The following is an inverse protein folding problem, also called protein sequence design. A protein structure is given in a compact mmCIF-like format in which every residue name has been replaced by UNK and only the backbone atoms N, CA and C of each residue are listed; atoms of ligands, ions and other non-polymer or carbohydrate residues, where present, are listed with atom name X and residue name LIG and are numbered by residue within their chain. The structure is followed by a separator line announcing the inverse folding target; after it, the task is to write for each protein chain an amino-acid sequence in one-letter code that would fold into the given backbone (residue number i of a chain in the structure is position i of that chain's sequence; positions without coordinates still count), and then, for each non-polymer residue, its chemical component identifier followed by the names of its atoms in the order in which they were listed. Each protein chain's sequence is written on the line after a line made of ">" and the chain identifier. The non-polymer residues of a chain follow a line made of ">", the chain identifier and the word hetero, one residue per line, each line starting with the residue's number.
data_IF_721096825505
#
_entry.id   IF_721096825505
#
_cell.length_a   1.000
_cell.length_b   1.000
_cell.length_c   1.000
_cell.angle_alpha   90.00
_cell.angle_beta   90.00
_cell.angle_gamma   90.00
#
_symmetry.space_group_name_H-M   'P 1'
#
loop_
_entity.id
_entity.type
_entity.pdbx_description
1 polymer ?
#
# COMPACT_ATOMS: atom_id res chain seq x y z
N UNK A 1 -13.83 19.37 3.24
CA UNK A 1 -12.34 19.69 3.17
C UNK A 1 -12.06 18.05 3.76
N UNK A 2 -12.26 17.67 5.48
CA UNK A 2 -11.74 16.39 5.37
C UNK A 2 -12.06 15.11 5.13
N UNK A 3 -13.43 15.17 3.95
CA UNK A 3 -13.59 13.96 3.80
C UNK A 3 -12.93 13.87 2.49
N UNK A 4 -12.62 14.43 1.46
CA UNK A 4 -12.05 15.20 0.26
C UNK A 4 -10.84 14.52 0.20
N UNK A 5 -10.13 14.78 1.60
CA UNK A 5 -8.55 14.31 1.95
C UNK A 5 -8.74 12.77 2.28
N UNK A 6 -9.60 12.34 2.99
CA UNK A 6 -9.81 10.90 3.04
C UNK A 6 -10.01 9.80 1.94
N UNK A 7 -10.49 10.62 0.97
CA UNK A 7 -11.03 9.75 -0.43
C UNK A 7 -9.61 9.61 -1.35
N UNK A 8 -9.29 11.07 -1.09
CA UNK A 8 -7.87 11.13 -1.95
C UNK A 8 -7.01 10.76 -1.83
N UNK A 9 -6.87 10.37 -0.05
CA UNK A 9 -5.67 9.02 0.86
C UNK A 9 -5.66 7.56 0.16
N UNK A 10 -7.40 7.30 0.33
CA UNK A 10 -7.87 6.03 -0.21
C UNK A 10 -7.30 5.65 -1.72
N UNK A 11 -7.41 6.89 -2.59
CA UNK A 11 -7.56 6.63 -4.21
C UNK A 11 -5.91 6.40 -4.21
N UNK A 12 -4.79 7.12 -3.65
CA UNK A 12 -4.19 7.18 -3.98
C UNK A 12 -2.69 6.27 -3.53
N UNK A 13 -3.49 5.89 -1.82
CA UNK A 13 -2.94 4.32 -1.66
C UNK A 13 -3.32 2.95 -2.40
N UNK A 14 -4.68 3.19 -2.81
CA UNK A 14 -4.76 1.87 -4.06
C UNK A 14 -3.80 2.21 -5.01
N UNK A 15 -4.02 3.54 -6.17
CA UNK A 15 -2.58 3.26 -6.72
C UNK A 15 -1.39 3.15 -6.72
N UNK A 16 -0.87 3.09 -5.68
CA UNK A 16 0.66 2.34 -5.18
C UNK A 16 0.10 0.62 -5.02
N UNK A 17 -0.71 0.46 -4.49
CA UNK A 17 -1.04 -0.96 -4.18
C UNK A 17 -1.14 -1.73 -5.42
N UNK A 18 -2.09 -1.45 -6.42
CA UNK A 18 -2.18 -1.48 -7.52
C UNK A 18 -1.11 -2.03 -7.93
N UNK A 19 -0.16 -0.75 -7.89
CA UNK A 19 0.86 -0.70 -8.78
C UNK A 19 1.87 -2.04 -8.46
N UNK A 20 2.13 -1.93 -7.31
CA UNK A 20 3.26 -3.15 -6.63
C UNK A 20 2.55 -4.66 -6.68
N UNK A 21 1.78 -4.93 -6.76
CA UNK A 21 0.83 -5.97 -7.19
C UNK A 21 1.32 -6.30 -8.96
N UNK A 22 1.23 -5.13 -9.67
CA UNK A 22 1.32 -5.48 -10.99
C UNK A 22 2.83 -5.59 -11.42
N UNK A 23 3.26 -5.11 -10.45
CA UNK A 23 5.09 -4.84 -11.32
C UNK A 23 5.64 -6.21 -11.40
N UNK A 24 5.66 -7.04 -10.53
CA UNK A 24 6.46 -8.39 -10.66
C UNK A 24 5.80 -9.37 -11.90
N UNK A 25 4.57 -8.86 -12.17
CA UNK A 25 4.05 -9.65 -13.42
C UNK A 25 4.13 -8.82 -14.58
N UNK A 26 4.48 -7.70 -14.72
CA UNK A 26 4.64 -6.51 -15.77
C UNK A 26 6.25 -6.98 -16.32
N UNK A 27 7.44 -6.63 -15.30
CA UNK A 27 8.98 -7.19 -15.49
C UNK A 27 9.13 -8.17 -15.93
N UNK A 28 9.92 -8.28 -17.38
CA UNK A 28 10.80 -9.53 -17.52
C UNK A 28 11.67 -9.43 -16.80
N UNK A 29 12.04 -10.63 -16.15
CA UNK A 29 12.61 -11.06 -15.06
C UNK A 29 13.64 -11.84 -15.75
N UNK A 30 14.09 -12.13 -17.04
CA UNK A 30 14.71 -13.24 -17.70
C UNK A 30 15.54 -12.12 -18.25
N UNK A 31 15.56 -10.84 -18.58
CA UNK A 31 16.33 -9.99 -19.91
C UNK A 31 16.37 -8.55 -19.18
N UNK A 32 17.68 -8.59 -18.31
CA UNK A 32 17.78 -6.72 -17.70
C UNK A 32 17.96 -5.89 -18.71
N UNK A 33 17.86 -6.16 -19.61
CA UNK A 33 18.31 -4.88 -20.42
C UNK A 33 17.00 -4.05 -20.07
N UNK A 34 15.90 -4.89 -20.13
CA UNK A 34 14.14 -4.76 -20.42
C UNK A 34 13.68 -3.47 -19.25
N UNK A 35 14.21 -3.93 -18.18
CA UNK A 35 14.46 -2.55 -16.62
C UNK A 35 15.46 -2.08 -16.18
N UNK A 36 16.78 -1.78 -17.30
CA UNK A 36 18.24 -1.22 -16.51
C UNK A 36 17.71 -0.33 -16.78
N UNK A 37 16.92 0.72 -17.79
CA UNK A 37 17.01 1.85 -17.88
C UNK A 37 15.96 2.62 -16.60
N UNK A 38 15.07 1.63 -15.94
CA UNK A 38 14.01 2.27 -15.13
C UNK A 38 14.76 2.11 -13.51
N UNK A 39 13.82 3.18 -12.96
CA UNK A 39 14.21 4.25 -11.49
C UNK A 39 14.26 2.54 -10.89
N UNK A 40 15.99 2.44 -10.11
CA UNK A 40 15.95 1.10 -9.55
C UNK A 40 16.45 0.30 -10.03
N UNK A 41 16.85 0.59 -11.33
CA UNK A 41 18.31 -0.46 -12.03
C UNK A 41 19.54 -0.16 -11.81
N UNK A 42 20.11 -0.63 -12.53
CA UNK A 42 20.31 -2.08 -13.56
C UNK A 42 19.54 -3.31 -12.59
N UNK A 43 19.27 -3.15 -11.37
CA UNK A 43 18.83 -4.55 -10.20
C UNK A 43 17.52 -4.48 -10.49
N UNK A 44 17.22 -6.05 -10.74
CA UNK A 44 15.38 -6.17 -10.26
C UNK A 44 14.97 -5.67 -8.67
N UNK A 45 16.11 -5.95 -8.15
CA UNK A 45 15.70 -5.70 -6.68
C UNK A 45 15.36 -4.12 -6.22
N UNK A 46 16.44 -3.38 -7.08
CA UNK A 46 16.03 -1.82 -6.65
C UNK A 46 14.90 -1.57 -7.59
N UNK A 47 14.47 -1.96 -8.88
CA UNK A 47 13.96 -1.74 -9.01
C UNK A 47 12.08 -2.36 -8.79
N UNK A 48 12.22 -2.71 -8.01
CA UNK A 48 11.39 -3.80 -7.08
C UNK A 48 10.63 -2.95 -5.74
N UNK A 49 11.86 -2.35 -5.36
CA UNK A 49 11.91 -1.70 -4.02
C UNK A 49 11.38 -0.46 -4.62
N UNK A 50 11.73 0.38 -5.97
CA UNK A 50 10.71 1.57 -6.11
C UNK A 50 9.79 1.33 -6.57
N UNK A 51 9.71 0.53 -7.05
CA UNK A 51 7.96 0.73 -7.79
C UNK A 51 7.04 -0.13 -6.86
N UNK A 52 7.05 -1.22 -6.04
CA UNK A 52 7.01 -2.25 -4.79
C UNK A 52 6.37 -1.53 -3.52
N UNK A 53 7.66 -0.89 -3.43
CA UNK A 53 7.83 -0.55 -1.80
C UNK A 53 7.14 0.92 -1.19
N UNK A 54 6.40 1.68 -2.30
CA UNK A 54 5.14 2.23 -1.72
C UNK A 54 3.77 1.67 -1.33
N UNK A 55 3.73 0.67 -2.38
CA UNK A 55 2.74 -0.03 -2.25
C UNK A 55 2.20 -0.72 -0.86
N UNK A 56 3.59 -1.76 -0.78
CA UNK A 56 4.00 -1.86 0.78
C UNK A 56 3.51 -1.21 1.77
N UNK A 57 4.02 0.12 1.76
CA UNK A 57 3.82 1.13 2.92
C UNK A 57 2.33 1.95 3.09
N UNK A 58 1.34 1.63 1.68
CA UNK A 58 0.36 1.89 1.48
C UNK A 58 -0.60 0.73 2.21
N UNK A 59 -0.82 0.11 1.95
CA UNK A 59 -1.14 -1.01 2.10
C UNK A 59 -1.33 -1.12 4.14
N UNK A 60 0.35 -1.37 4.35
CA UNK A 60 0.43 -1.26 5.74
C UNK A 60 -0.39 -0.14 6.81
N UNK A 61 -0.07 1.25 6.25
CA UNK A 61 -1.13 2.50 6.78
C UNK A 61 -2.46 2.40 6.60
N UNK A 62 -2.99 1.65 5.34
CA UNK A 62 -4.56 1.11 5.69
C UNK A 62 -4.94 0.38 6.51
N UNK A 63 -4.13 -0.48 6.73
CA UNK A 63 -4.42 -2.26 7.40
C UNK A 63 -4.50 -1.08 9.09
N UNK A 64 -3.62 -0.32 9.43
CA UNK A 64 -3.49 0.14 10.87
C UNK A 64 -4.83 0.71 10.41
N UNK A 65 -4.65 1.51 9.69
CA UNK A 65 -6.53 2.43 10.23
C UNK A 65 -7.70 1.51 10.23
N UNK A 66 -7.43 0.34 9.95
CA UNK A 66 -8.55 -0.50 9.77
C UNK A 66 -8.46 -1.37 11.17
N UNK A 67 -7.71 -1.75 11.48
CA UNK A 67 -6.98 -2.09 12.84
C UNK A 67 -7.68 -1.25 14.20
N UNK A 68 -7.10 0.39 14.03
CA UNK A 68 -7.07 1.11 15.17
C UNK A 68 -8.96 1.32 14.72
N UNK A 69 -9.54 1.58 13.98
CA UNK A 69 -11.10 1.56 13.84
C UNK A 69 -11.72 0.29 14.86
N UNK A 70 -11.33 -1.01 14.30
CA UNK A 70 -11.78 -1.84 15.30
C UNK A 70 -11.43 -2.00 16.44
N UNK A 71 -10.43 -1.71 16.99
CA UNK A 71 -10.74 -1.50 18.40
C UNK A 71 -11.20 -0.65 19.14
N UNK A 72 -11.08 0.55 19.03
CA UNK A 72 -12.21 1.57 18.88
C UNK A 72 -13.51 1.39 19.28
N UNK A 73 -13.84 0.11 18.26
CA UNK A 73 -15.65 -0.07 18.57
C UNK A 73 -15.66 -1.17 19.37
N UNK A 74 -14.90 -2.26 19.52
CA UNK A 74 -14.73 -3.18 20.29
C UNK A 74 -14.74 -2.76 21.91
N UNK A 75 -13.84 -1.70 22.35
CA UNK A 75 -13.70 -0.90 23.71
C UNK A 75 -15.25 0.30 23.72
N UNK A 76 -15.88 0.57 22.79
CA UNK A 76 -17.38 1.00 23.13
C UNK A 76 -18.11 0.23 23.24
N UNK A 77 -18.48 -0.90 22.73
CA UNK A 77 -19.44 -2.00 23.25
C UNK A 77 -19.28 -2.82 24.63
N UNK A 78 -18.09 -2.62 24.83
CA UNK A 78 -17.49 -3.17 26.01
C UNK A 78 -18.03 -2.15 26.69
N UNK A 79 -18.04 -0.73 27.27
CA UNK A 79 -18.47 0.46 27.83
C UNK A 79 -20.39 0.46 27.79
N UNK A 80 -20.92 -0.38 26.94
CA UNK A 80 -22.21 0.12 26.68
C UNK A 80 -23.17 -1.38 27.27
N UNK A 81 -22.45 -2.03 27.28
CA UNK A 81 -23.22 -3.19 28.57
C UNK A 81 -22.91 -3.30 29.91
N UNK A 82 -23.65 -2.30 30.48
CA UNK A 82 -23.77 -3.18 31.94
C UNK A 82 -23.93 -3.91 32.13
N UNK A 83 -23.83 -4.92 32.96
CA UNK A 83 -23.51 -6.19 33.88
C UNK A 83 -25.07 -5.83 34.49
#
# INVERSE_FOLDING_TARGET
>A
MKLLFRVLSVIVAGYFIVRAVAEPFLIDVTDSSTYAGDWGGPSLLGVLAVHCGPGVLAAMFLYGLVVRWRRERTERKQITQPV
#
